data_IF_904664567168
#
_entry.id   IF_904664567168
#
_cell.length_a   1.000
_cell.length_b   1.000
_cell.length_c   1.000
_cell.angle_alpha   90.00
_cell.angle_beta   90.00
_cell.angle_gamma   90.00
#
_symmetry.space_group_name_H-M   'P 1'
#
loop_
_entity.id
_entity.type
_entity.pdbx_description
1 polymer ?
#
# COMPACT_ATOMS: atom_id res chain seq x y z
N UNK A 1 4.72 -2.52 14.73
CA UNK A 1 4.29 -1.68 13.67
C UNK A 1 3.36 -1.96 12.99
N UNK A 2 2.39 -0.73 12.72
CA UNK A 2 1.43 -0.96 11.79
C UNK A 2 1.20 -1.17 10.37
N UNK A 3 0.59 -2.01 9.76
CA UNK A 3 0.36 -2.11 8.13
C UNK A 3 -0.33 -1.19 7.72
N UNK A 4 -0.25 -0.56 6.39
CA UNK A 4 -1.22 0.70 5.78
C UNK A 4 -1.08 -0.36 4.31
N UNK A 5 -2.34 -0.16 3.38
CA UNK A 5 -2.76 -0.52 2.34
C UNK A 5 -2.89 1.18 1.59
N UNK A 6 -2.22 0.86 0.65
CA UNK A 6 -2.30 1.90 -0.18
C UNK A 6 -2.73 1.42 -1.76
N UNK A 7 -3.97 2.23 -1.93
CA UNK A 7 -4.28 1.78 -3.33
C UNK A 7 -4.00 3.10 -3.96
N UNK A 8 -3.25 2.85 -5.14
CA UNK A 8 -2.67 4.05 -6.14
C UNK A 8 -4.00 3.63 -7.53
N UNK A 9 -4.53 4.68 -7.53
CA UNK A 9 -5.52 5.07 -8.51
C UNK A 9 -5.03 5.79 -10.10
N UNK A 10 -5.83 5.99 -11.01
CA UNK A 10 -5.91 7.17 -11.91
C UNK A 10 -4.78 6.82 -13.04
N UNK A 11 -4.33 6.04 -13.50
CA UNK A 11 -2.86 5.47 -13.91
C UNK A 11 -2.55 6.55 -15.09
N UNK A 12 -1.63 7.36 -15.18
CA UNK A 12 -1.19 8.07 -16.70
C UNK A 12 -0.60 6.48 -17.77
N UNK A 13 -1.67 5.78 -18.33
CA UNK A 13 -0.96 4.81 -19.07
C UNK A 13 -0.40 5.53 -20.39
N UNK A 14 0.41 4.71 -21.05
CA UNK A 14 1.50 5.01 -22.16
C UNK A 14 2.60 6.31 -21.81
N UNK A 15 2.64 6.42 -20.48
CA UNK A 15 3.50 7.62 -20.16
C UNK A 15 4.72 7.18 -19.48
N UNK A 16 4.94 6.43 -19.19
CA UNK A 16 5.72 5.37 -18.41
C UNK A 16 6.81 5.65 -18.91
N UNK A 17 8.21 6.53 -18.85
CA UNK A 17 9.46 6.53 -18.84
C UNK A 17 10.46 5.55 -18.33
N UNK A 18 11.01 5.41 -19.31
CA UNK A 18 12.22 4.28 -18.34
C UNK A 18 13.00 4.82 -17.02
N UNK A 19 13.37 6.28 -16.81
CA UNK A 19 13.81 6.91 -16.36
C UNK A 19 13.06 6.94 -14.79
N UNK A 20 11.76 7.12 -15.07
CA UNK A 20 10.62 7.64 -14.27
C UNK A 20 10.82 6.01 -13.52
N UNK A 21 10.63 4.98 -14.01
CA UNK A 21 10.83 3.22 -14.08
C UNK A 21 11.66 3.19 -13.16
N UNK A 22 13.44 3.29 -13.37
CA UNK A 22 14.38 3.08 -12.28
C UNK A 22 13.72 3.73 -11.20
N UNK A 23 13.66 5.25 -11.18
CA UNK A 23 13.44 5.97 -10.08
C UNK A 23 12.47 5.44 -9.19
N UNK A 24 11.31 4.77 -10.01
CA UNK A 24 10.27 4.20 -8.40
C UNK A 24 10.87 2.86 -8.05
N UNK A 25 12.10 2.32 -9.11
CA UNK A 25 12.41 0.98 -8.33
C UNK A 25 13.19 1.45 -7.16
N UNK A 26 13.97 1.96 -7.73
CA UNK A 26 15.24 2.20 -6.78
C UNK A 26 14.50 2.68 -5.42
N UNK A 27 13.34 3.87 -5.50
CA UNK A 27 12.41 4.16 -4.16
C UNK A 27 11.66 2.61 -3.40
N UNK A 28 11.13 2.12 -4.71
CA UNK A 28 10.60 0.61 -3.45
C UNK A 28 11.89 -0.32 -3.03
N UNK A 29 13.25 -0.09 -3.61
CA UNK A 29 14.57 -1.03 -2.97
C UNK A 29 14.79 -0.15 -1.65
N UNK A 30 14.68 1.11 -1.68
CA UNK A 30 15.21 1.39 -0.53
C UNK A 30 14.22 1.02 1.03
N UNK A 31 12.78 1.05 0.18
CA UNK A 31 11.90 0.47 1.13
C UNK A 31 12.11 -0.86 1.95
N UNK A 32 12.32 -1.49 0.85
CA UNK A 32 12.57 -3.08 0.97
C UNK A 32 14.05 -3.06 2.35
N UNK A 33 15.00 -2.69 1.95
CA UNK A 33 16.10 -2.14 2.66
C UNK A 33 16.15 -1.91 4.39
N UNK A 34 14.92 -0.89 4.17
CA UNK A 34 14.34 -0.67 5.42
C UNK A 34 13.22 -1.64 6.20
N UNK A 35 12.63 -2.48 5.74
CA UNK A 35 12.02 -3.60 5.72
C UNK A 35 10.57 -2.77 6.43
N UNK A 36 10.28 -1.07 5.20
CA UNK A 36 9.04 -0.89 5.06
C UNK A 36 8.03 -1.56 4.40
N UNK A 37 8.47 -1.95 3.12
CA UNK A 37 7.94 -2.47 2.23
C UNK A 37 7.19 -4.48 2.59
N UNK A 38 5.85 -4.71 2.98
CA UNK A 38 5.19 -5.84 2.56
C UNK A 38 5.01 -6.12 1.70
N UNK A 39 4.15 -6.06 0.79
CA UNK A 39 4.14 -6.07 -0.50
C UNK A 39 3.82 -4.62 -1.19
N UNK A 40 3.76 -4.99 -2.62
CA UNK A 40 3.54 -3.43 -3.54
C UNK A 40 3.75 -4.63 -5.42
N UNK A 41 2.64 -4.22 -6.16
CA UNK A 41 2.29 -4.27 -7.41
C UNK A 41 1.06 -3.74 -8.16
N UNK A 42 1.21 -3.67 -9.46
CA UNK A 42 -0.42 -2.89 -9.91
C UNK A 42 -1.70 -4.44 -9.96
N UNK A 43 -2.85 -4.43 -10.51
CA UNK A 43 -3.47 -5.23 -10.24
C UNK A 43 -3.51 -5.87 -11.84
N UNK A 44 -3.90 -6.90 -11.84
CA UNK A 44 -3.90 -7.76 -13.41
C UNK A 44 -4.34 -6.56 -14.34
N UNK A 45 -5.56 -5.95 -13.86
CA UNK A 45 -6.55 -5.07 -15.13
C UNK A 45 -5.30 -4.08 -15.47
N UNK A 46 -3.82 -3.43 -15.02
CA UNK A 46 -3.47 -2.60 -15.44
C UNK A 46 -3.38 -1.35 -15.16
N UNK A 47 -5.09 -0.89 -14.20
CA UNK A 47 -5.87 0.10 -13.68
C UNK A 47 -4.90 1.02 -12.54
N UNK A 48 -4.41 0.24 -11.67
CA UNK A 48 -4.62 0.54 -10.21
C UNK A 48 -3.38 -0.60 -9.35
N UNK A 49 -2.24 0.21 -8.75
CA UNK A 49 -1.51 -0.82 -7.99
C UNK A 49 -1.72 -0.38 -6.41
N UNK A 50 -0.93 -1.44 -6.13
CA UNK A 50 -1.14 -1.74 -4.56
C UNK A 50 0.40 -1.99 -3.29
N UNK A 51 -0.08 -1.21 -2.20
CA UNK A 51 1.38 -0.86 -1.66
C UNK A 51 0.97 -1.85 -0.42
N UNK A 52 1.47 -2.39 0.47
CA UNK A 52 1.28 -2.32 1.78
C UNK A 52 2.97 -2.16 2.76
N UNK A 53 2.09 -0.95 3.35
CA UNK A 53 3.67 -0.74 3.90
C UNK A 53 3.76 -0.79 5.25
N UNK A 54 4.88 -1.21 5.89
CA UNK A 54 5.05 -1.13 7.52
C UNK A 54 5.18 0.45 8.02
N UNK A 55 4.34 0.87 8.92
CA UNK A 55 5.22 1.86 9.15
C UNK A 55 4.35 2.01 11.09
N UNK A 56 5.00 3.02 11.55
CA UNK A 56 4.53 4.01 13.30
C UNK A 56 2.86 4.16 13.02
N UNK A 57 2.56 4.72 12.20
CA UNK A 57 1.58 6.16 11.85
C UNK A 57 0.96 6.06 10.45
N UNK A 58 -0.26 6.49 9.96
CA UNK A 58 -0.86 6.76 9.33
C UNK A 58 -0.31 7.94 8.14
N UNK A 59 0.31 8.75 8.85
CA UNK A 59 1.18 9.69 8.38
C UNK A 59 2.59 9.87 7.74
N UNK A 60 3.24 8.99 8.32
CA UNK A 60 4.28 8.12 8.18
C UNK A 60 3.94 7.11 6.72
N UNK A 61 2.90 6.44 6.54
CA UNK A 61 2.75 5.87 5.03
C UNK A 61 2.19 7.21 4.41
N UNK A 62 1.69 7.88 4.49
CA UNK A 62 1.36 9.21 3.31
C UNK A 62 3.03 9.72 3.08
N UNK A 63 3.74 10.07 4.06
CA UNK A 63 5.00 10.68 3.12
C UNK A 63 5.53 10.07 2.69
N UNK A 64 5.32 8.70 2.95
CA UNK A 64 6.43 7.65 1.82
C UNK A 64 5.94 7.29 0.20
N UNK A 65 4.75 7.21 0.23
CA UNK A 65 3.74 7.17 -0.69
C UNK A 65 4.40 8.55 -1.43
N UNK A 66 3.78 9.67 -0.76
CA UNK A 66 4.13 11.12 -1.46
C UNK A 66 5.42 11.10 -1.84
N UNK A 67 6.65 10.40 -1.60
CA UNK A 67 7.94 10.01 -1.92
C UNK A 67 7.94 9.70 -2.91
N UNK A 68 7.03 8.76 -3.33
CA UNK A 68 7.54 7.76 -4.33
C UNK A 68 7.31 8.24 -5.63
N UNK A 69 8.40 8.27 -6.74
CA UNK A 69 8.64 9.29 -8.15
C UNK A 69 7.00 8.90 -8.90
N UNK A 70 6.50 7.81 -8.97
CA UNK A 70 5.07 7.38 -9.64
C UNK A 70 4.33 8.54 -9.27
N UNK A 71 4.01 8.59 -7.83
CA UNK A 71 2.93 9.75 -7.30
C UNK A 71 3.37 10.95 -7.19
N UNK A 72 5.03 11.85 -7.24
CA UNK A 72 5.31 13.18 -7.53
C UNK A 72 5.11 13.32 -8.76
N UNK A 73 5.07 12.40 -9.73
CA UNK A 73 5.12 12.78 -11.25
C UNK A 73 3.80 12.68 -11.58
N UNK A 74 2.59 12.18 -10.81
CA UNK A 74 1.74 11.67 -10.89
C UNK A 74 1.24 10.53 -12.08
N UNK A 75 1.93 9.66 -12.07
CA UNK A 75 1.74 8.78 -12.57
C UNK A 75 0.90 7.88 -12.66
N UNK A 76 0.69 8.01 -11.34
CA UNK A 76 -0.79 7.50 -10.37
C UNK A 76 -1.31 9.22 -10.01
N UNK A 77 -2.53 9.30 -10.20
CA UNK A 77 -2.70 10.86 -9.62
C UNK A 77 -3.56 11.02 -8.29
N UNK A 78 -3.68 9.89 -8.37
CA UNK A 78 -4.58 9.86 -6.89
C UNK A 78 -4.31 8.29 -6.05
N UNK A 79 -4.87 8.14 -4.78
CA UNK A 79 -4.27 7.38 -3.50
C UNK A 79 -5.04 7.33 -2.55
N UNK A 80 -5.43 6.15 -2.13
CA UNK A 80 -5.64 5.88 -0.51
C UNK A 80 -5.04 4.88 0.27
N UNK A 81 -5.24 5.58 1.66
CA UNK A 81 -4.64 5.23 2.57
C UNK A 81 -5.63 4.55 3.93
N UNK A 82 -5.04 3.50 4.01
CA UNK A 82 -6.14 2.28 4.95
C UNK A 82 -4.93 1.63 5.94
N UNK A 83 -5.12 1.80 7.09
CA UNK A 83 -4.74 0.70 8.18
C UNK A 83 -5.37 -0.64 8.06
N UNK A 84 -4.52 -1.55 8.12
CA UNK A 84 -5.33 -3.03 7.56
C UNK A 84 -5.20 -3.80 9.44
N UNK A 85 -6.22 -4.32 9.42
CA UNK A 85 -6.05 -5.40 10.64
C UNK A 85 -5.42 -6.90 9.73
N UNK A 86 -4.11 -7.55 9.56
CA UNK A 86 -4.16 -8.44 8.94
C UNK A 86 -4.59 -9.83 9.62
N UNK A 87 -5.41 -10.73 8.91
CA UNK A 87 -5.89 -12.21 9.43
C UNK A 87 -4.69 -12.57 8.90
N UNK A 88 -4.29 -13.82 9.60
CA UNK A 88 -3.26 -14.99 9.54
C UNK A 88 -3.74 -16.16 10.56
N UNK A 89 -2.73 -17.34 10.62
CA UNK A 89 -2.77 -18.11 11.32
C UNK A 89 -2.98 -18.31 12.98
N UNK A 90 -1.81 -17.08 13.01
CA UNK A 90 -1.58 -17.22 14.78
C UNK A 90 -2.50 -16.10 15.10
N UNK A 91 -3.54 -15.23 14.68
CA UNK A 91 -4.93 -14.76 15.24
C UNK A 91 -5.92 -15.49 15.05
N UNK A 92 -5.95 -16.56 13.76
CA UNK A 92 -7.47 -17.42 13.90
C UNK A 92 -8.51 -16.88 12.67
N UNK A 93 -7.80 -16.06 12.22
CA UNK A 93 -7.98 -15.13 10.76
C UNK A 93 -9.24 -14.01 11.27
N UNK A 94 -8.42 -13.49 12.36
CA UNK A 94 -9.61 -12.53 13.38
C UNK A 94 -10.83 -13.12 13.72
N UNK A 95 -10.94 -14.46 13.82
CA UNK A 95 -12.46 -15.31 14.44
C UNK A 95 -12.78 -14.15 15.80
N UNK A 96 -12.20 -14.38 16.59
CA UNK A 96 -12.20 -13.43 17.96
C UNK A 96 -11.74 -12.00 18.03
N UNK A 97 -11.37 -11.55 17.07
CA UNK A 97 -11.30 -10.01 16.92
C UNK A 97 -12.37 -9.12 17.15
N UNK A 98 -12.46 -8.32 18.22
CA UNK A 98 -13.51 -7.19 18.48
C UNK A 98 -13.62 -6.61 16.93
N UNK A 99 -13.19 -6.17 16.11
CA UNK A 99 -13.81 -5.51 14.60
C UNK A 99 -14.60 -6.51 13.76
N UNK A 100 -14.58 -8.15 13.86
CA UNK A 100 -15.32 -9.44 13.61
C UNK A 100 -16.57 -9.24 14.23
N UNK A 101 -16.24 -9.36 15.74
CA UNK A 101 -17.32 -10.04 16.71
C UNK A 101 -18.06 -8.69 16.47
N UNK A 102 -18.49 -7.50 15.85
CA UNK A 102 -19.00 -6.55 16.16
C UNK A 102 -20.18 -6.70 15.16
N UNK A 103 -19.41 -7.29 13.73
CA UNK A 103 -20.72 -7.42 12.42
C UNK A 103 -21.42 -8.74 12.36
N UNK A 104 -21.41 -9.81 13.37
CA UNK A 104 -21.94 -10.88 13.31
C UNK A 104 -23.14 -10.65 13.68
N UNK A 105 -24.21 -10.58 13.07
CA UNK A 105 -25.54 -10.70 13.02
C UNK A 105 -26.04 -11.66 14.91
N UNK A 106 -26.59 -10.71 15.49
CA UNK A 106 -27.28 -11.15 16.85
C UNK A 106 -26.44 -11.55 17.93
N UNK A 107 -25.71 -10.41 18.69
CA UNK A 107 -25.12 -10.92 19.68
C UNK A 107 -26.19 -10.73 20.74
#
# INVERSE_FOLDING_TARGET
MQKFLILLKDKSKGELTHDLLKQHVEHLQELSNTSKLFICGPLKDNEKAMQILICVTKDEAQKLVESDPFIKKRYYASYEVHEIIEANEENNWLFEDPQTKSNLLNQ
#
